data_IF_343668624827
#
_entry.id   IF_343668624827
#
_cell.length_a   1.000
_cell.length_b   1.000
_cell.length_c   1.000
_cell.angle_alpha   90.00
_cell.angle_beta   90.00
_cell.angle_gamma   90.00
#
_symmetry.space_group_name_H-M   'P 1'
#
loop_
_entity.id
_entity.type
_entity.pdbx_description
1 polymer ?
#
# COMPACT_ATOMS: atom_id res chain seq x y z
N UNK A 1 25.02 -27.15 27.27
CA UNK A 1 23.64 -26.66 27.17
C UNK A 1 23.78 -26.78 25.44
N UNK A 2 22.91 -27.20 24.62
CA UNK A 2 22.74 -27.29 23.57
C UNK A 2 21.74 -25.99 23.26
N UNK A 3 22.07 -25.00 22.15
CA UNK A 3 21.46 -23.82 21.55
C UNK A 3 20.72 -24.47 20.59
N UNK A 4 19.37 -24.66 20.48
CA UNK A 4 18.08 -24.49 19.26
C UNK A 4 18.63 -24.20 18.49
N UNK A 5 18.40 -24.78 17.01
CA UNK A 5 18.56 -24.78 15.74
C UNK A 5 17.19 -24.36 15.01
N UNK A 6 17.60 -23.09 14.81
CA UNK A 6 16.57 -22.52 14.25
C UNK A 6 15.91 -23.03 12.64
N UNK A 7 15.07 -23.72 12.27
CA UNK A 7 14.73 -24.63 11.32
C UNK A 7 13.60 -23.25 10.05
N UNK A 8 15.14 -22.56 9.55
CA UNK A 8 14.74 -21.86 8.53
C UNK A 8 13.09 -23.19 7.43
N UNK A 9 12.09 -23.04 7.29
CA UNK A 9 10.85 -23.76 6.92
C UNK A 9 11.24 -22.97 5.52
N UNK A 10 11.54 -22.83 4.41
CA UNK A 10 11.48 -22.52 3.22
C UNK A 10 10.25 -23.14 2.62
N UNK A 11 9.15 -22.66 2.40
CA UNK A 11 7.61 -23.26 2.10
C UNK A 11 7.99 -22.66 0.50
N UNK A 12 8.09 -23.77 -0.53
CA UNK A 12 8.45 -23.44 -2.07
C UNK A 12 6.62 -23.08 -1.79
N UNK A 13 6.11 -22.93 -1.99
CA UNK A 13 4.68 -22.61 -2.70
C UNK A 13 4.32 -22.94 -4.26
N UNK A 14 4.71 -24.26 -4.62
CA UNK A 14 4.60 -24.36 -6.25
C UNK A 14 2.70 -23.90 -6.59
N UNK A 15 2.54 -22.85 -6.67
CA UNK A 15 0.71 -22.04 -7.25
C UNK A 15 1.50 -22.63 -8.47
N UNK A 16 0.51 -23.69 -9.09
CA UNK A 16 0.44 -24.14 -10.49
C UNK A 16 -1.29 -23.77 -10.69
N UNK A 17 -2.02 -22.27 -10.41
CA UNK A 17 -3.05 -21.68 -10.93
C UNK A 17 -3.23 -21.86 -12.60
N UNK A 18 -3.60 -22.58 -13.34
CA UNK A 18 -3.85 -22.63 -14.87
C UNK A 18 -5.28 -21.46 -14.79
N UNK A 19 -4.60 -20.40 -15.00
CA UNK A 19 -5.22 -19.46 -15.57
C UNK A 19 -5.42 -19.17 -16.99
N UNK A 20 -6.59 -20.23 -17.41
CA UNK A 20 -6.50 -19.36 -19.02
C UNK A 20 -7.31 -18.28 -19.41
N UNK A 21 -6.53 -17.49 -20.01
CA UNK A 21 -7.18 -15.80 -20.62
C UNK A 21 -8.23 -16.38 -21.50
N UNK A 22 -9.33 -15.45 -21.41
CA UNK A 22 -10.46 -15.82 -22.22
C UNK A 22 -10.00 -15.65 -24.11
N UNK A 23 -10.11 -16.69 -24.53
CA UNK A 23 -9.77 -16.74 -25.95
C UNK A 23 -11.15 -15.87 -26.91
N UNK A 24 -10.96 -14.73 -26.73
CA UNK A 24 -12.24 -13.43 -27.60
C UNK A 24 -11.09 -13.46 -28.92
N UNK A 25 -11.09 -13.80 -30.07
CA UNK A 25 -10.99 -13.48 -31.06
C UNK A 25 -10.44 -12.12 -31.58
N UNK A 26 -10.86 -11.16 -30.87
CA UNK A 26 -10.38 -10.03 -31.24
C UNK A 26 -9.10 -9.49 -30.60
N UNK A 27 -7.89 -8.62 -30.79
CA UNK A 27 -6.94 -8.77 -30.60
C UNK A 27 -6.79 -7.76 -28.96
N UNK A 28 -6.34 -8.77 -28.41
CA UNK A 28 -6.53 -7.86 -26.64
C UNK A 28 -5.59 -6.41 -26.73
N UNK A 29 -6.13 -5.59 -26.41
CA UNK A 29 -5.19 -4.23 -26.15
C UNK A 29 -4.14 -4.75 -25.11
N UNK A 30 -3.12 -3.78 -25.88
CA UNK A 30 -2.02 -3.03 -25.08
C UNK A 30 -1.89 -3.12 -23.31
N UNK A 31 -1.03 -3.35 -22.63
CA UNK A 31 -1.49 -2.84 -20.96
C UNK A 31 -1.92 -1.22 -20.71
N UNK A 32 -0.87 -0.52 -21.68
CA UNK A 32 -0.82 0.56 -21.72
C UNK A 32 -2.32 1.25 -21.97
N UNK A 33 -2.26 0.98 -23.47
CA UNK A 33 -3.89 0.73 -23.61
C UNK A 33 -4.90 0.88 -23.19
N UNK A 34 -4.96 -0.10 -22.21
CA UNK A 34 -6.21 -0.66 -21.47
C UNK A 34 -6.02 0.14 -20.11
N UNK A 35 -5.27 0.55 -19.85
CA UNK A 35 -5.20 1.24 -18.25
C UNK A 35 -5.27 2.96 -19.00
N UNK A 36 -4.98 3.71 -20.16
CA UNK A 36 -5.58 4.47 -20.60
C UNK A 36 -6.71 4.52 -20.77
N UNK A 37 -7.55 3.72 -21.22
CA UNK A 37 -8.57 3.70 -21.69
C UNK A 37 -9.68 3.44 -20.65
N UNK A 38 -9.26 2.64 -19.69
CA UNK A 38 -9.79 2.75 -18.37
C UNK A 38 -10.03 4.15 -17.16
N UNK A 39 -8.95 4.88 -17.73
CA UNK A 39 -8.74 6.14 -16.91
C UNK A 39 -9.26 7.23 -17.73
N UNK A 40 -9.59 6.70 -18.64
CA UNK A 40 -10.39 7.84 -20.07
C UNK A 40 -11.86 8.18 -19.50
N UNK A 41 -12.07 9.27 -19.14
CA UNK A 41 -13.48 9.62 -19.30
C UNK A 41 -14.15 9.58 -17.53
N UNK A 42 -13.40 9.55 -17.04
CA UNK A 42 -13.50 9.40 -15.33
C UNK A 42 -13.47 10.94 -15.10
N UNK A 43 -14.20 11.87 -14.38
CA UNK A 43 -14.52 12.94 -13.75
C UNK A 43 -13.51 13.33 -12.41
N UNK A 44 -12.41 14.25 -12.69
CA UNK A 44 -11.42 14.12 -11.74
C UNK A 44 -10.07 13.85 -12.47
N UNK A 45 -9.08 14.10 -11.01
CA UNK A 45 -7.60 13.67 -11.27
C UNK A 45 -7.58 12.35 -11.16
N UNK A 46 -6.82 11.29 -12.25
CA UNK A 46 -6.46 9.98 -11.68
C UNK A 46 -5.19 9.92 -12.25
N UNK A 47 -4.36 9.94 -11.44
CA UNK A 47 -2.99 9.43 -11.06
C UNK A 47 -2.65 7.69 -11.24
N UNK A 48 -2.07 7.31 -11.68
CA UNK A 48 -1.39 6.04 -12.33
C UNK A 48 0.12 5.35 -12.51
N UNK A 49 0.23 4.47 -11.25
CA UNK A 49 1.74 4.05 -11.96
C UNK A 49 1.75 2.65 -11.84
N UNK A 50 1.96 1.53 -12.37
CA UNK A 50 1.80 0.42 -12.41
C UNK A 50 3.57 -0.05 -12.84
N UNK A 51 4.63 -0.87 -12.13
CA UNK A 51 5.60 -1.12 -12.30
C UNK A 51 5.54 -2.71 -12.17
N UNK A 52 6.11 -3.32 -13.35
CA UNK A 52 6.14 -4.78 -13.75
C UNK A 52 7.64 -5.14 -13.30
N UNK A 53 7.66 -5.64 -12.56
CA UNK A 53 8.99 -5.46 -11.57
C UNK A 53 10.05 -6.67 -12.30
N UNK A 54 9.53 -7.70 -13.18
CA UNK A 54 10.57 -8.78 -13.72
C UNK A 54 11.12 -8.30 -15.05
N UNK A 55 10.44 -7.47 -15.99
CA UNK A 55 10.72 -6.63 -16.48
C UNK A 55 11.48 -5.04 -16.95
N UNK A 56 10.88 -4.56 -16.04
CA UNK A 56 11.40 -3.61 -15.65
C UNK A 56 10.52 -2.22 -16.59
N UNK A 57 9.41 -2.67 -16.68
CA UNK A 57 8.33 -1.75 -17.46
C UNK A 57 7.36 -1.08 -15.94
N UNK A 58 7.28 0.46 -17.21
CA UNK A 58 6.71 0.98 -16.26
C UNK A 58 5.74 1.94 -16.87
N UNK A 59 4.99 1.74 -16.83
CA UNK A 59 3.21 2.74 -17.16
C UNK A 59 3.07 4.20 -15.78
N UNK A 60 2.86 5.12 -16.40
CA UNK A 60 2.66 6.53 -15.59
C UNK A 60 1.90 7.44 -16.30
N UNK A 61 0.78 7.71 -15.52
CA UNK A 61 0.19 8.81 -15.99
C UNK A 61 -0.01 9.90 -14.68
N UNK A 62 -0.08 10.66 -15.18
CA UNK A 62 0.21 11.96 -13.84
C UNK A 62 0.71 11.59 -12.56
N UNK A 63 2.01 10.69 -12.77
CA UNK A 63 2.81 10.50 -11.53
C UNK A 63 3.18 11.30 -11.02
N UNK A 64 3.81 12.59 -11.47
CA UNK A 64 4.27 13.78 -10.14
C UNK A 64 2.83 14.74 -9.68
N UNK A 65 1.74 14.01 -10.17
CA UNK A 65 0.84 14.78 -9.66
C UNK A 65 0.65 15.12 -8.10
N UNK A 66 0.87 15.77 -7.35
CA UNK A 66 0.51 15.80 -5.56
C UNK A 66 -0.29 16.05 -5.16
N UNK A 67 -1.20 15.04 -4.68
CA UNK A 67 -2.25 14.93 -3.90
C UNK A 67 -2.22 14.85 -2.03
N UNK A 68 -3.61 15.13 -1.81
CA UNK A 68 -3.61 14.61 -0.65
C UNK A 68 -3.55 12.87 -0.38
N UNK A 69 -2.20 12.66 0.69
CA UNK A 69 -2.20 11.27 0.80
C UNK A 69 -3.06 10.24 1.52
N UNK A 70 -4.07 11.03 2.22
CA UNK A 70 -5.09 10.25 2.58
C UNK A 70 -4.58 9.30 3.46
N UNK A 71 -4.84 7.70 4.14
CA UNK A 71 -4.30 7.24 4.57
C UNK A 71 -2.87 6.37 3.98
N UNK A 72 -2.82 6.66 3.03
CA UNK A 72 -1.45 6.51 2.05
C UNK A 72 -0.26 6.86 2.94
N UNK A 73 -0.46 7.64 3.53
CA UNK A 73 1.01 8.19 4.88
C UNK A 73 1.23 6.91 5.58
N UNK A 74 0.15 6.30 5.78
CA UNK A 74 0.34 5.29 6.75
C UNK A 74 1.83 4.53 6.52
N UNK A 75 1.99 4.16 5.36
CA UNK A 75 2.93 3.69 4.77
C UNK A 75 4.34 4.24 5.59
N UNK A 76 4.50 5.18 5.60
CA UNK A 76 5.98 5.81 5.52
C UNK A 76 5.75 5.90 7.14
N UNK A 77 4.33 5.87 8.31
CA UNK A 77 5.03 5.40 9.50
C UNK A 77 4.99 4.30 10.12
N UNK A 78 5.10 3.27 8.51
CA UNK A 78 4.79 1.57 8.96
C UNK A 78 6.62 1.61 8.87
N UNK A 79 7.36 2.12 7.84
CA UNK A 79 8.92 2.19 7.63
C UNK A 79 9.38 3.00 8.64
N UNK A 80 9.30 4.26 9.26
CA UNK A 80 9.74 4.56 10.29
C UNK A 80 9.66 3.78 11.25
N UNK A 81 8.62 3.16 11.98
CA UNK A 81 8.62 2.53 13.43
C UNK A 81 9.58 0.83 12.96
N UNK A 82 10.06 0.65 12.19
CA UNK A 82 10.86 -0.30 11.27
C UNK A 82 12.07 -0.09 11.23
N UNK A 83 12.40 1.52 11.31
CA UNK A 83 13.69 1.83 11.25
C UNK A 83 14.29 2.35 12.45
N UNK A 84 12.97 2.78 13.41
CA UNK A 84 13.56 2.98 14.94
C UNK A 84 13.61 1.79 15.51
N UNK A 85 13.14 0.64 15.10
CA UNK A 85 13.01 -0.49 15.61
C UNK A 85 14.42 -1.40 15.88
N UNK A 86 15.28 -0.62 14.50
CA UNK A 86 16.66 -0.96 14.56
C UNK A 86 17.60 -0.70 16.07
N UNK A 87 17.40 0.53 16.30
CA UNK A 87 18.05 1.17 17.52
C UNK A 87 17.24 0.59 18.52
N UNK A 88 15.79 0.74 19.23
CA UNK A 88 14.90 0.04 20.07
C UNK A 88 14.81 -1.43 19.56
N UNK A 89 14.86 -2.78 19.96
CA UNK A 89 14.35 -3.71 19.53
C UNK A 89 13.65 -3.99 20.35
N UNK A 90 12.54 -2.88 21.25
CA UNK A 90 11.84 -3.43 22.20
C UNK A 90 10.47 -2.47 21.98
N UNK A 91 10.71 -2.09 21.25
CA UNK A 91 9.80 -0.58 20.30
C UNK A 91 8.33 -1.54 20.02
N UNK A 92 8.49 -2.61 19.98
CA UNK A 92 6.91 -3.44 19.31
C UNK A 92 6.32 -3.68 20.63
N UNK A 93 7.11 -3.89 21.73
CA UNK A 93 6.43 -4.69 22.69
C UNK A 93 6.51 -3.29 23.89
N UNK A 94 6.93 -2.28 23.30
CA UNK A 94 6.39 -0.66 24.03
C UNK A 94 4.73 -0.41 23.82
N UNK A 95 3.90 0.50 24.73
CA UNK A 95 2.94 0.63 24.78
C UNK A 95 2.81 2.22 24.95
N UNK A 96 1.86 2.32 23.75
CA UNK A 96 1.52 3.82 23.21
C UNK A 96 -0.12 4.12 24.07
N UNK A 97 -0.64 5.41 24.36
CA UNK A 97 -1.92 5.80 24.50
C UNK A 97 -3.01 5.36 23.83
N UNK A 98 -3.71 4.73 23.15
CA UNK A 98 -4.55 4.70 22.10
C UNK A 98 -5.85 5.38 22.65
N UNK A 99 -6.71 6.55 22.20
CA UNK A 99 -7.97 7.11 22.02
C UNK A 99 -8.94 5.30 21.72
N UNK A 100 -9.90 5.11 22.67
CA UNK A 100 -10.81 4.40 22.40
C UNK A 100 -12.42 4.81 22.43
N UNK A 101 -13.35 4.16 22.43
CA UNK A 101 -14.74 4.64 22.22
C UNK A 101 -14.98 3.81 23.92
N UNK A 102 -15.93 4.36 25.06
CA UNK A 102 -16.26 3.63 26.19
C UNK A 102 -17.70 4.10 25.78
N UNK A 103 -18.52 2.52 26.53
CA UNK A 103 -20.04 3.17 26.66
C UNK A 103 -20.22 3.58 28.01
N UNK A 104 -20.43 4.43 28.62
CA UNK A 104 -20.78 4.76 29.98
C UNK A 104 -22.25 5.47 30.03
N UNK A 105 -22.60 4.91 30.77
CA UNK A 105 -24.34 5.31 31.49
C UNK A 105 -25.37 5.72 30.08
N UNK A 106 -25.05 5.24 29.04
CA UNK A 106 -25.45 5.13 27.71
C UNK A 106 -25.34 6.14 26.60
N UNK A 107 -23.64 6.62 27.18
CA UNK A 107 -22.77 7.94 26.19
C UNK A 107 -21.70 7.08 25.58
N UNK A 108 -21.16 7.98 24.51
CA UNK A 108 -20.00 7.74 24.23
C UNK A 108 -18.93 8.27 24.44
N UNK A 109 -18.32 7.88 25.58
CA UNK A 109 -17.03 8.84 26.05
C UNK A 109 -15.67 7.64 25.33
N UNK A 110 -14.64 8.84 25.24
CA UNK A 110 -13.02 8.11 25.05
C UNK A 110 -12.42 8.12 26.06
N UNK A 111 -11.46 7.18 26.31
CA UNK A 111 -10.68 6.73 27.10
C UNK A 111 -9.39 6.64 26.35
N UNK A 112 -8.36 6.76 26.91
CA UNK A 112 -6.79 6.39 26.57
C UNK A 112 -6.90 5.39 26.72
N UNK A 113 -6.45 4.29 26.19
CA UNK A 113 -5.65 2.71 26.87
C UNK A 113 -4.36 2.46 26.16
N UNK A 114 -3.62 1.57 27.00
CA UNK A 114 -2.24 1.43 26.74
C UNK A 114 -2.14 -0.07 25.36
N UNK A 115 -1.90 0.38 24.32
CA UNK A 115 -1.51 -0.59 23.44
C UNK A 115 -0.59 -0.77 22.87
N UNK A 116 -0.42 -2.15 22.52
CA UNK A 116 1.40 -2.25 22.09
C UNK A 116 1.70 -1.74 20.74
N UNK A 117 2.33 -1.40 20.56
CA UNK A 117 2.86 -0.42 19.37
C UNK A 117 2.92 -1.68 18.32
N UNK A 118 3.29 -2.82 18.21
CA UNK A 118 2.63 -3.65 17.74
C UNK A 118 1.30 -3.70 16.92
N UNK A 119 0.90 -3.97 18.30
CA UNK A 119 -1.27 -4.11 17.51
C UNK A 119 -1.40 -2.59 17.18
N UNK A 120 -1.29 -1.57 17.45
CA UNK A 120 -1.72 -0.36 17.14
C UNK A 120 -1.15 -0.43 15.72
N UNK A 121 -0.03 -1.08 15.63
CA UNK A 121 0.81 -0.79 13.99
C UNK A 121 -0.05 -2.37 13.18
N UNK A 122 -0.58 -3.48 13.44
CA UNK A 122 -1.23 -3.61 13.03
C UNK A 122 -2.99 -3.42 12.35
N UNK A 123 -3.34 -2.52 13.42
CA UNK A 123 -4.44 -1.67 13.37
C UNK A 123 -4.85 -0.51 12.55
N UNK A 124 -3.15 0.14 12.49
CA UNK A 124 -3.03 1.28 11.34
C UNK A 124 -3.37 0.55 10.04
N UNK A 125 -2.19 -0.54 9.76
CA UNK A 125 -2.49 -0.98 8.50
C UNK A 125 -3.68 -2.00 7.84
N UNK A 126 -4.00 -2.98 8.82
CA UNK A 126 -5.29 -4.14 8.93
C UNK A 126 -6.50 -3.22 8.31
N UNK A 127 -6.77 -2.27 9.46
CA UNK A 127 -8.22 -1.76 8.85
C UNK A 127 -7.80 0.07 9.15
N UNK A 128 -6.64 0.64 8.95
CA UNK A 128 -6.32 1.15 8.66
C UNK A 128 -6.79 2.74 10.09
N UNK A 129 -7.17 2.16 11.18
CA UNK A 129 -7.46 2.88 12.51
C UNK A 129 -6.44 4.27 12.71
N UNK A 130 -7.29 5.16 12.81
CA UNK A 130 -6.97 6.31 12.69
C UNK A 130 -6.21 6.79 14.39
N UNK A 131 -6.72 6.01 15.46
CA UNK A 131 -6.68 6.64 16.60
C UNK A 131 -4.86 5.79 16.85
N UNK A 132 -5.07 4.94 16.54
CA UNK A 132 -3.68 4.32 16.38
C UNK A 132 -2.53 4.73 15.64
N UNK A 133 -3.06 5.20 14.58
CA UNK A 133 -1.75 6.19 13.82
C UNK A 133 -1.75 7.44 14.66
N UNK A 134 -2.58 7.95 15.12
CA UNK A 134 -2.13 9.40 15.82
C UNK A 134 -1.84 9.13 16.63
N UNK A 135 -1.55 8.02 17.66
CA UNK A 135 -0.51 7.51 18.70
C UNK A 135 0.71 7.48 18.57
N UNK A 136 1.02 6.19 17.24
CA UNK A 136 2.12 5.86 16.31
C UNK A 136 2.69 7.15 16.20
N UNK A 137 2.17 7.56 15.16
CA UNK A 137 3.20 9.06 15.10
C UNK A 137 3.12 10.07 15.69
N UNK A 138 2.52 10.07 17.22
CA UNK A 138 3.00 11.12 18.80
C UNK A 138 4.33 10.31 18.76
N UNK A 139 4.34 9.26 18.91
CA UNK A 139 5.55 8.42 19.27
C UNK A 139 7.10 8.67 18.93
N UNK A 140 6.48 8.62 17.02
CA UNK A 140 7.93 8.64 16.57
C UNK A 140 8.08 10.56 16.25
N UNK A 141 7.10 11.37 16.21
CA UNK A 141 7.25 12.81 15.86
C UNK A 141 7.43 12.88 13.99
N UNK A 142 7.22 13.44 14.03
CA UNK A 142 6.42 14.07 12.28
C UNK A 142 7.72 13.97 11.73
N UNK A 143 8.87 14.46 12.45
CA UNK A 143 10.12 14.89 11.72
C UNK A 143 10.66 13.73 11.21
N UNK A 144 11.17 12.48 12.12
CA UNK A 144 11.57 11.20 12.23
C UNK A 144 10.54 10.40 10.76
N UNK A 145 9.33 10.60 10.55
CA UNK A 145 8.84 9.73 9.72
C UNK A 145 8.96 10.64 8.57
N UNK A 146 8.72 12.10 8.09
CA UNK A 146 9.92 12.48 7.28
C UNK A 146 10.95 12.57 6.85
N UNK A 147 12.04 12.19 8.13
CA UNK A 147 13.31 11.94 7.91
C UNK A 147 13.64 10.34 6.93
N UNK A 148 12.45 9.85 7.06
CA UNK A 148 12.28 8.49 6.71
C UNK A 148 11.91 8.00 5.49
N UNK A 149 10.91 9.28 4.83
CA UNK A 149 10.84 9.19 3.76
C UNK A 149 11.63 10.32 2.81
N UNK A 150 12.57 10.91 3.19
CA UNK A 150 13.52 12.02 2.52
C UNK A 150 14.55 11.07 2.22
N UNK A 151 14.84 9.79 3.04
CA UNK A 151 15.90 8.89 2.93
C UNK A 151 15.63 7.41 1.68
N UNK A 152 14.51 6.99 1.55
CA UNK A 152 13.72 6.72 0.26
C UNK A 152 13.48 7.48 -1.23
N UNK A 153 14.19 8.84 -0.59
CA UNK A 153 13.88 9.67 -1.83
C UNK A 153 12.62 9.80 -2.58
N UNK A 154 11.80 10.01 -1.34
CA UNK A 154 10.56 10.24 -1.97
C UNK A 154 10.43 12.08 -1.98
N UNK A 155 9.83 13.02 -2.75
CA UNK A 155 10.20 13.94 -2.99
C UNK A 155 8.62 14.52 -2.40
N UNK A 156 7.75 14.44 -2.92
CA UNK A 156 6.40 14.95 -2.91
C UNK A 156 5.50 14.68 -1.61
N UNK A 157 6.14 13.59 -0.79
CA UNK A 157 5.50 13.22 0.24
C UNK A 157 5.91 13.71 1.36
N UNK A 158 4.92 13.74 2.59
CA UNK A 158 5.29 15.11 3.49
C UNK A 158 4.25 14.41 4.44
N UNK A 159 4.71 14.11 5.80
CA UNK A 159 3.88 14.11 6.73
C UNK A 159 3.60 14.87 7.80
N UNK A 160 2.18 16.08 8.31
CA UNK A 160 2.52 16.90 8.84
C UNK A 160 1.94 16.70 10.16
N UNK A 161 0.64 15.51 10.03
CA UNK A 161 0.13 14.66 11.27
C UNK A 161 -0.42 13.84 11.45
N UNK A 162 -0.36 13.21 12.27
CA UNK A 162 -1.61 11.56 12.05
C UNK A 162 -2.71 11.45 11.63
N UNK A 163 -3.13 13.00 11.42
CA UNK A 163 -4.54 12.56 10.54
C UNK A 163 -4.63 12.36 9.26
N UNK A 164 -5.49 11.69 8.79
CA UNK A 164 -5.76 11.54 7.81
C UNK A 164 -5.80 12.50 6.19
N UNK A 165 -5.92 14.19 7.00
CA UNK A 165 -5.71 15.23 6.16
C UNK A 165 -4.45 16.09 6.54
N UNK A 166 -4.18 16.94 5.23
CA UNK A 166 -2.92 17.92 5.19
C UNK A 166 -1.87 17.05 5.17
N UNK A 167 -1.71 15.67 4.81
CA UNK A 167 -0.40 14.89 4.52
C UNK A 167 -0.64 14.85 2.76
N UNK A 168 0.77 14.47 2.08
CA UNK A 168 0.70 15.19 0.39
C UNK A 168 1.56 13.91 0.33
N UNK A 169 1.37 13.17 -0.97
CA UNK A 169 2.56 12.25 -1.91
C UNK A 169 1.66 12.55 -3.18
N UNK A 170 2.70 11.14 -4.22
CA UNK A 170 2.45 11.56 -5.16
C UNK A 170 2.57 10.00 -5.74
N UNK A 171 1.78 9.52 -6.81
CA UNK A 171 1.49 8.07 -7.23
C UNK A 171 3.01 7.54 -8.01
N UNK A 172 4.20 8.21 -7.74
CA UNK A 172 5.72 7.94 -8.26
C UNK A 172 6.46 7.90 -7.11
N UNK A 173 6.03 8.84 -5.53
CA UNK A 173 6.60 8.12 -4.74
C UNK A 173 5.80 7.12 -3.69
N UNK A 174 4.12 6.92 -4.19
CA UNK A 174 3.75 5.36 -3.80
C UNK A 174 4.55 4.55 -4.24
N UNK A 175 4.82 4.49 -5.80
CA UNK A 175 5.77 3.42 -6.45
C UNK A 175 6.57 2.93 -6.28
N UNK A 176 7.63 4.40 -5.56
CA UNK A 176 9.37 4.24 -5.72
C UNK A 176 8.85 3.20 -4.65
N UNK A 177 8.09 3.78 -2.71
CA UNK A 177 7.83 3.50 -1.88
C UNK A 177 7.92 1.65 -1.83
N UNK A 178 6.57 0.87 -2.93
CA UNK A 178 6.19 -0.11 -2.95
C UNK A 178 7.42 -0.82 -3.99
N UNK A 179 8.02 -0.33 -4.68
CA UNK A 179 8.99 -1.29 -5.59
C UNK A 179 10.49 -1.69 -4.56
N UNK A 180 10.51 -0.23 -3.72
CA UNK A 180 11.57 -0.53 -2.88
C UNK A 180 11.12 -1.76 -1.77
N UNK A 181 10.01 -1.22 -1.56
CA UNK A 181 9.63 -2.76 -0.79
C UNK A 181 9.62 -4.25 -1.53
N UNK A 182 8.95 -4.22 -2.29
CA UNK A 182 8.82 -5.75 -2.78
C UNK A 182 10.54 -6.28 -3.18
N UNK A 183 11.60 -5.49 -3.67
CA UNK A 183 13.16 -5.06 -3.78
C UNK A 183 13.77 -5.63 -1.92
N UNK A 184 12.76 -5.71 -1.72
CA UNK A 184 13.54 -5.62 0.37
C UNK A 184 14.44 -4.94 0.18
N UNK A 185 14.59 -3.97 0.04
CA UNK A 185 15.26 -2.86 0.34
C UNK A 185 14.68 -1.33 1.56
N UNK A 186 13.69 -1.80 1.62
CA UNK A 186 12.77 -0.71 2.59
C UNK A 186 13.59 -1.13 3.66
N UNK A 187 14.42 -0.46 5.20
CA UNK A 187 15.30 -0.96 6.48
C UNK A 187 16.15 -1.81 6.40
N UNK A 188 15.38 -3.31 5.94
CA UNK A 188 16.12 -4.39 5.53
C UNK A 188 14.98 -5.71 5.24
N UNK A 189 16.04 -6.61 4.03
CA UNK A 189 15.35 -7.97 3.89
C UNK A 189 14.05 -8.13 5.38
N UNK A 190 14.13 -8.56 6.10
CA UNK A 190 13.24 -8.94 7.16
C UNK A 190 12.29 -8.01 7.48
N UNK A 191 12.71 -6.48 7.60
CA UNK A 191 12.06 -5.14 7.80
C UNK A 191 10.60 -5.09 6.77
N UNK A 192 11.38 -5.48 5.45
CA UNK A 192 10.43 -5.20 4.61
C UNK A 192 9.40 -6.71 4.20
N UNK A 193 10.15 -7.85 4.23
CA UNK A 193 8.92 -8.72 4.32
C UNK A 193 8.10 -9.18 5.55
N UNK A 194 8.13 -8.40 6.40
CA UNK A 194 7.01 -7.73 7.28
C UNK A 194 6.21 -7.01 7.41
N UNK A 195 6.78 -6.58 6.89
CA UNK A 195 5.82 -5.03 5.89
C UNK A 195 5.08 -5.32 5.01
N UNK A 196 5.31 -6.05 4.08
CA UNK A 196 4.60 -6.92 2.96
C UNK A 196 3.10 -7.76 3.81
N UNK A 197 3.65 -8.61 4.55
CA UNK A 197 2.90 -9.29 5.63
C UNK A 197 1.64 -8.82 6.17
N UNK A 198 2.04 -7.51 6.71
CA UNK A 198 1.17 -6.54 6.83
C UNK A 198 0.00 -5.85 6.41
N UNK A 199 0.76 -5.50 4.87
CA UNK A 199 -0.17 -5.27 3.41
C UNK A 199 -0.52 -6.55 3.32
N UNK A 200 -0.62 -7.42 2.94
CA UNK A 200 -1.48 -8.76 2.60
C UNK A 200 -2.43 -8.84 3.57
N UNK A 201 -2.65 -8.21 4.82
CA UNK A 201 -3.73 -8.47 5.31
C UNK A 201 -4.74 -7.34 5.48
N UNK A 202 -4.52 -6.66 4.70
CA UNK A 202 -5.66 -5.51 4.55
C UNK A 202 -7.16 -5.87 4.63
N UNK A 203 -7.52 -5.51 5.74
CA UNK A 203 -9.28 -5.55 6.12
C UNK A 203 -10.01 -5.12 4.51
N UNK A 204 -9.64 -3.90 4.10
CA UNK A 204 -10.22 -3.22 2.92
C UNK A 204 -10.29 -3.41 1.81
N UNK A 205 -11.19 -3.87 0.75
CA UNK A 205 -10.95 -4.99 -0.38
C UNK A 205 -11.87 -4.75 -1.44
N UNK A 206 -12.26 -3.15 -0.98
CA UNK A 206 -13.37 -2.56 -2.06
C UNK A 206 -12.83 -1.81 -3.37
N UNK A 207 -11.76 -2.26 -3.79
CA UNK A 207 -10.65 -1.33 -4.48
C UNK A 207 -10.07 -2.08 -5.98
N UNK A 208 -8.95 -1.82 -6.13
CA UNK A 208 -8.13 -2.60 -7.09
C UNK A 208 -8.24 -4.59 -7.09
N UNK A 209 -8.48 -4.68 -6.19
CA UNK A 209 -8.66 -6.27 -5.28
C UNK A 209 -9.86 -6.63 -5.97
N UNK A 210 -11.19 -5.88 -6.37
CA UNK A 210 -12.33 -6.18 -7.30
C UNK A 210 -11.83 -6.57 -8.29
N UNK A 211 -10.71 -6.18 -8.97
CA UNK A 211 -10.48 -6.50 -10.83
C UNK A 211 -9.42 -7.93 -10.58
N UNK A 212 -9.06 -8.19 -9.41
CA UNK A 212 -8.46 -9.29 -9.46
C UNK A 212 -9.21 -10.96 -9.26
N UNK A 213 -8.74 -12.48 -9.56
CA UNK A 213 -9.33 -12.96 -8.88
C UNK A 213 -9.46 -13.00 -7.41
N UNK A 214 -10.13 -13.53 -6.78
CA UNK A 214 -10.35 -13.84 -5.15
C UNK A 214 -8.99 -14.55 -4.44
N UNK A 215 -8.51 -15.49 -5.32
CA UNK A 215 -7.12 -16.13 -4.51
C UNK A 215 -6.33 -15.10 -4.50
N UNK A 216 -6.05 -14.15 -5.60
CA UNK A 216 -4.57 -13.30 -5.89
C UNK A 216 -4.35 -12.91 -4.65
N UNK A 217 -2.82 -12.87 -4.63
CA UNK A 217 -2.28 -12.41 -3.06
C UNK A 217 -1.96 -10.75 -3.92
N UNK A 218 -2.63 -9.86 -2.62
CA UNK A 218 -2.29 -8.58 -3.05
C UNK A 218 -2.07 -7.29 -1.96
N UNK A 219 -0.72 -7.33 -1.25
CA UNK A 219 -0.06 -6.64 -0.17
C UNK A 219 -0.42 -5.21 -0.87
N UNK A 220 -1.42 -4.46 -0.05
CA UNK A 220 -1.58 -3.38 -0.20
C UNK A 220 -2.29 -2.26 1.11
N UNK A 221 -2.44 -0.79 0.52
CA UNK A 221 -2.85 -0.11 1.41
C UNK A 221 -4.21 0.97 0.95
N UNK A 222 -4.90 0.95 0.98
CA UNK A 222 -5.95 2.31 0.61
C UNK A 222 -5.96 3.57 1.23
N UNK A 223 -6.84 4.48 1.05
CA UNK A 223 -6.72 5.74 1.25
C UNK A 223 -7.73 6.74 1.03
N UNK A 224 -8.79 7.46 1.72
CA UNK A 224 -9.73 8.24 1.47
C UNK A 224 -9.91 8.92 2.50
N UNK A 225 -9.85 10.66 1.74
CA UNK A 225 -10.54 11.44 2.83
C UNK A 225 -11.56 12.13 1.89
N UNK A 226 -12.18 13.32 2.08
CA UNK A 226 -13.16 14.05 1.45
C UNK A 226 -12.33 13.98 0.29
N UNK A 227 -13.14 13.82 -0.93
CA UNK A 227 -13.06 13.84 -2.64
C UNK A 227 -12.19 12.93 -3.21
N UNK A 228 -11.12 12.10 -1.96
CA UNK A 228 -10.26 11.17 -2.55
C UNK A 228 -10.37 9.69 -2.24
N UNK A 229 -9.93 9.34 -2.99
CA UNK A 229 -10.31 7.48 -3.22
C UNK A 229 -8.74 7.17 -3.96
N UNK A 230 -8.11 6.30 -3.09
CA UNK A 230 -6.70 5.63 -3.54
C UNK A 230 -6.79 4.29 -3.01
N UNK A 231 -5.87 3.30 -3.51
CA UNK A 231 -5.37 2.56 -3.25
C UNK A 231 -3.81 1.51 -4.18
N UNK A 232 -2.82 1.43 -3.23
CA UNK A 232 -1.57 0.87 -4.28
C UNK A 232 -0.65 -0.65 -3.09
N UNK A 233 -0.50 -0.87 -3.74
CA UNK A 233 0.03 -2.52 -3.43
C UNK A 233 0.94 -3.01 -4.03
N UNK A 234 1.14 -4.42 -4.03
CA UNK A 234 2.38 -5.15 -4.58
C UNK A 234 1.13 -6.63 -5.36
N UNK A 235 1.25 -6.76 -6.46
CA UNK A 235 0.28 -7.78 -6.34
C UNK A 235 1.20 -9.15 -7.27
N UNK A 236 1.02 -10.11 -6.93
CA UNK A 236 1.24 -11.42 -7.62
C UNK A 236 0.86 -12.17 -8.67
N UNK A 237 0.84 -11.69 -9.91
CA UNK A 237 0.27 -11.87 -11.12
C UNK A 237 0.88 -13.36 -11.63
N UNK A 238 0.74 -13.72 -13.05
CA UNK A 238 0.78 -14.98 -13.90
C UNK A 238 2.16 -14.34 -14.17
N UNK A 239 1.77 -13.29 -14.56
CA UNK A 239 3.51 -12.43 -15.51
C UNK A 239 4.21 -12.20 -14.50
N UNK A 240 4.59 -12.38 -13.21
CA UNK A 240 5.49 -11.82 -11.97
C UNK A 240 4.59 -11.04 -10.81
N UNK A 241 5.54 -9.91 -10.45
CA UNK A 241 5.51 -9.31 -8.84
C UNK A 241 5.56 -7.83 -10.05
N UNK A 242 4.22 -7.19 -9.66
CA UNK A 242 3.65 -5.50 -10.08
C UNK A 242 3.27 -4.68 -9.10
N UNK A 243 3.68 -3.91 -9.02
CA UNK A 243 3.59 -2.54 -8.24
C UNK A 243 2.24 -2.20 -9.07
N UNK A 244 1.15 -1.86 -8.22
CA UNK A 244 -0.35 -0.69 -8.95
C UNK A 244 0.14 0.02 -7.93
N UNK A 245 -0.13 1.62 -8.31
CA UNK A 245 -0.73 2.79 -7.62
C UNK A 245 -1.71 3.77 -8.43
N UNK A 246 -2.86 3.75 -7.77
CA UNK A 246 -3.99 4.68 -8.36
C UNK A 246 -4.23 5.62 -7.36
N UNK A 247 -4.28 6.83 -7.09
CA UNK A 247 -4.60 7.75 -6.30
C UNK A 247 -5.85 8.60 -7.48
N UNK A 248 -6.76 9.26 -6.72
CA UNK A 248 -7.56 10.24 -7.29
C UNK A 248 -7.69 11.39 -6.24
N UNK A 249 -8.54 12.76 -7.23
CA UNK A 249 -8.21 13.91 -6.68
C UNK A 249 -9.51 13.94 -7.53
N UNK A 250 -11.44 14.88 -6.44
CA UNK A 250 -12.12 14.99 -7.07
C UNK A 250 -13.34 13.79 -7.96
N UNK A 251 -12.74 12.26 -7.52
CA UNK A 251 -13.79 11.46 -8.23
C UNK A 251 -14.72 11.12 -7.32
N UNK A 252 -15.83 11.18 -7.71
CA UNK A 252 -16.77 10.24 -6.67
C UNK A 252 -16.84 9.20 -6.47
N UNK A 253 -17.01 8.60 -5.18
CA UNK A 253 -16.37 7.04 -4.65
C UNK A 253 -17.46 5.80 -5.60
N UNK A 254 -17.92 5.68 -6.42
CA UNK A 254 -18.74 4.82 -7.11
C UNK A 254 -17.92 4.66 -8.48
N UNK A 255 -17.31 5.67 -8.95
CA UNK A 255 -16.81 6.26 -9.99
C UNK A 255 -15.09 5.58 -10.00
N UNK A 256 -14.77 5.94 -8.45
CA UNK A 256 -13.48 5.70 -8.26
C UNK A 256 -13.45 3.88 -8.05
N UNK A 257 -14.19 3.59 -7.66
CA UNK A 257 -14.31 1.70 -7.22
C UNK A 257 -14.40 1.23 -8.58
N UNK A 258 -15.22 1.51 -9.39
CA UNK A 258 -15.74 0.83 -11.16
C UNK A 258 -14.07 1.31 -11.73
N UNK A 259 -13.41 2.61 -11.80
CA UNK A 259 -12.11 2.58 -12.39
C UNK A 259 -11.06 1.94 -11.97
N UNK A 260 -10.76 1.58 -10.41
CA UNK A 260 -9.92 0.82 -9.85
C UNK A 260 -9.90 -0.96 -10.00
N UNK A 261 -11.32 -1.28 -10.22
CA UNK A 261 -11.76 -2.32 -10.86
C UNK A 261 -11.20 -2.54 -12.11
N UNK A 262 -11.49 -2.18 -12.73
CA UNK A 262 -11.02 -2.04 -14.19
C UNK A 262 -9.50 -2.29 -14.68
N UNK A 263 -8.69 -1.20 -13.42
CA UNK A 263 -7.24 -0.90 -13.47
C UNK A 263 -6.42 -1.74 -12.95
N UNK A 264 -7.26 -2.74 -11.62
CA UNK A 264 -6.67 -3.74 -11.48
C UNK A 264 -7.10 -4.92 -11.86
N UNK A 265 -7.72 -5.26 -13.20
CA UNK A 265 -8.18 -6.27 -13.64
C UNK A 265 -7.25 -6.15 -15.01
N UNK A 266 -7.12 -5.25 -15.47
CA UNK A 266 -5.85 -4.67 -16.62
C UNK A 266 -4.51 -5.17 -16.06
N UNK A 267 -3.91 -4.63 -14.83
CA UNK A 267 -3.02 -4.63 -14.46
C UNK A 267 -2.81 -6.20 -13.94
N UNK A 268 -3.83 -7.08 -14.18
CA UNK A 268 -3.44 -8.29 -13.15
C UNK A 268 -3.78 -9.67 -14.44
N UNK A 269 -4.27 -9.30 -15.79
CA UNK A 269 -4.59 -9.88 -16.59
C UNK A 269 -3.58 -9.80 -17.89
N UNK A 270 -3.19 -8.53 -18.12
CA UNK A 270 -2.66 -8.28 -19.35
C UNK A 270 -1.01 -8.71 -19.23
N UNK A 271 0.03 -9.25 -19.97
CA UNK A 271 1.69 -9.57 -19.74
C UNK A 271 1.72 -7.71 -19.86
N UNK A 272 3.08 -7.03 -19.31
CA UNK A 272 3.99 -6.08 -19.58
C UNK A 272 4.61 -6.41 -21.28
N UNK A 273 4.72 -5.13 -21.67
CA UNK A 273 5.56 -5.37 -22.93
C UNK A 273 6.98 -5.58 -22.38
N UNK A 274 7.43 -6.52 -23.78
CA UNK A 274 8.66 -6.77 -23.32
C UNK A 274 9.55 -5.83 -23.73
N UNK A 275 10.53 -5.12 -22.73
CA UNK A 275 11.17 -3.79 -23.31
C UNK A 275 12.48 -4.46 -24.16
N UNK A 276 12.34 -3.65 -25.20
CA UNK A 276 13.45 -4.55 -26.48
C UNK A 276 14.51 -3.87 -25.93
N UNK A 277 14.99 -5.29 -26.68
CA UNK A 277 16.87 -5.47 -26.00
C UNK A 277 17.48 -4.35 -26.64
N UNK A 278 17.85 -3.24 -25.61
CA UNK A 278 18.84 -2.40 -25.94
C UNK A 278 20.43 -3.03 -26.24
#
# INVERSE_FOLDING_TARGET
MPRPAACALALVLTLSSSFVPPVSGDPQPDLASALDQAAAGVPGMVSVVVVDLDSGYVYERRADERVEAASLFKLFVMAALYRRALDDPQLFEATVPVSRPRLTAGQVDYALEPVAVREGLEAMIDWSDNEATAALVELLGTDEVNATIASLGLRDSVVRSGEASGNSTSARDIGRFLTLLARREIVSPEASDAMTWLLLRQGINDRLSLGMPKDALFAHKTGNSAGTFHDAGIAWTAWGERVLVVLTDGVAAPDARALMKDLGYWAYVLPAPVAAAR
#
